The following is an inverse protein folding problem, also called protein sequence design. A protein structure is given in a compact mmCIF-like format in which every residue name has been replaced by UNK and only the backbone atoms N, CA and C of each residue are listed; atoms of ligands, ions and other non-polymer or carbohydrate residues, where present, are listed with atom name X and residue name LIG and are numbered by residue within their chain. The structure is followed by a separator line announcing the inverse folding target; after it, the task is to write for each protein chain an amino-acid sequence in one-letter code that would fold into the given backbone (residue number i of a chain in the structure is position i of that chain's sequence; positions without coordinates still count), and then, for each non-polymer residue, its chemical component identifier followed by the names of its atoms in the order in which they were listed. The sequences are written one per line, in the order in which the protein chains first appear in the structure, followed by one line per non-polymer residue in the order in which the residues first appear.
data_IF_904436535520
#
_entry.id   IF_904436535520
#
_cell.length_a   1.000
_cell.length_b   1.000
_cell.length_c   1.000
_cell.angle_alpha   90.00
_cell.angle_beta   90.00
_cell.angle_gamma   90.00
#
_symmetry.space_group_name_H-M   'P 1'
#
loop_
_entity.id
_entity.type
_entity.pdbx_description
1 polymer ?
#
# COMPACT_ATOMS: atom_id res chain seq x y z
N UNK A 1 4.68 -3.40 0.74
CA UNK A 1 3.79 -4.77 0.65
C UNK A 1 3.09 -4.37 -0.28
N UNK A 2 2.81 -6.10 -1.09
CA UNK A 2 2.64 -5.33 -2.47
C UNK A 2 1.18 -5.64 -2.03
N UNK A 3 -0.11 -5.48 -2.30
CA UNK A 3 -1.49 -5.29 -2.29
C UNK A 3 -2.24 -5.62 -3.11
N UNK A 4 -3.04 -6.65 -3.47
CA UNK A 4 -3.51 -6.91 -4.49
C UNK A 4 -5.28 -6.80 -4.44
N UNK A 5 -5.69 -7.08 -3.10
CA UNK A 5 -6.93 -6.79 -3.20
C UNK A 5 -7.25 -5.42 -1.94
N UNK A 6 -7.02 -4.10 -2.76
CA UNK A 6 -7.02 -3.38 -2.16
C UNK A 6 -8.55 -2.83 -0.46
N UNK A 7 -9.45 -3.52 -1.41
CA UNK A 7 -10.63 -3.69 -0.47
C UNK A 7 -10.89 -4.16 0.71
N UNK A 8 -10.16 -5.46 0.44
CA UNK A 8 -9.98 -6.87 1.65
C UNK A 8 -8.87 -5.95 2.61
N UNK A 9 -8.20 -5.53 2.15
CA UNK A 9 -7.06 -5.13 2.92
C UNK A 9 -7.57 -3.46 4.24
N UNK A 10 -8.28 -2.99 3.26
CA UNK A 10 -8.99 -1.87 3.78
C UNK A 10 -9.89 -2.28 4.51
N UNK A 11 -10.51 -3.35 4.57
CA UNK A 11 -11.31 -4.14 5.68
C UNK A 11 -10.83 -4.53 7.07
N UNK A 12 -9.71 -5.36 6.62
CA UNK A 12 -8.91 -5.97 7.62
C UNK A 12 -8.47 -4.93 8.61
N UNK A 13 -7.87 -3.64 7.90
CA UNK A 13 -7.58 -2.68 8.69
C UNK A 13 -8.87 -1.93 9.62
N UNK A 14 -9.66 -1.43 8.80
CA UNK A 14 -11.06 -0.73 9.78
C UNK A 14 -11.43 -1.78 10.79
N UNK A 15 -10.97 -3.30 10.63
CA UNK A 15 -11.59 -4.14 11.93
C UNK A 15 -10.50 -3.98 12.82
N UNK A 16 -9.29 -3.55 12.46
CA UNK A 16 -8.25 -3.69 13.64
C UNK A 16 -7.49 -4.73 13.54
N UNK A 17 -7.61 -5.50 12.36
CA UNK A 17 -7.01 -6.92 12.03
C UNK A 17 -5.38 -7.04 12.04
N UNK A 18 -5.02 -5.16 10.84
CA UNK A 18 -3.89 -5.17 10.44
C UNK A 18 -3.44 -3.99 10.70
N UNK A 19 -2.49 -3.93 11.27
CA UNK A 19 -1.73 -2.88 12.36
C UNK A 19 -0.13 -2.40 12.04
N UNK A 20 -0.29 -3.23 10.81
CA UNK A 20 1.31 -2.74 9.97
C UNK A 20 0.90 -1.22 9.40
N UNK A 21 0.06 -0.97 8.89
CA UNK A 21 -0.22 0.61 8.47
C UNK A 21 0.68 1.53 9.18
N UNK A 22 1.63 2.02 9.09
CA UNK A 22 2.80 3.47 9.78
C UNK A 22 2.10 4.24 10.01
N UNK A 23 1.77 4.90 8.72
CA UNK A 23 1.20 5.98 8.66
C UNK A 23 -0.08 6.42 8.73
N UNK A 24 -0.03 7.35 9.65
CA UNK A 24 -1.76 7.85 10.07
C UNK A 24 -2.80 8.25 8.66
N UNK A 25 -1.64 9.09 7.25
CA UNK A 25 -2.23 9.65 6.60
C UNK A 25 -3.11 8.55 5.77
N UNK A 26 -1.89 7.39 5.67
CA UNK A 26 -2.43 6.35 4.46
C UNK A 26 -3.61 5.53 5.66
N UNK A 27 -3.73 4.88 7.04
CA UNK A 27 -5.02 4.61 7.87
C UNK A 27 -5.84 5.54 7.58
N UNK A 28 -6.03 6.79 7.47
CA UNK A 28 -7.38 7.52 7.53
C UNK A 28 -7.82 7.28 6.21
N UNK A 29 -7.02 7.24 4.80
CA UNK A 29 -7.47 7.32 3.39
C UNK A 29 -8.11 5.94 2.75
N UNK A 30 -7.20 4.92 3.57
CA UNK A 30 -8.35 3.40 3.59
C UNK A 30 -9.23 3.19 4.23
N UNK A 31 -9.17 3.60 5.30
CA UNK A 31 -10.75 3.53 6.26
C UNK A 31 -11.68 4.61 5.79
N UNK A 32 -11.23 5.91 5.52
CA UNK A 32 -12.33 6.81 4.82
C UNK A 32 -12.80 6.32 3.62
N UNK A 33 -12.22 5.32 2.76
CA UNK A 33 -12.63 4.87 1.38
C UNK A 33 -13.72 3.59 1.55
N UNK A 34 -12.91 2.83 2.60
CA UNK A 34 -13.87 1.71 3.30
C UNK A 34 -15.54 1.95 3.59
N UNK A 35 -15.21 3.05 4.67
CA UNK A 35 -16.70 3.57 4.93
C UNK A 35 -17.29 3.82 3.99
N UNK A 36 -17.03 4.76 3.00
CA UNK A 36 -17.56 5.42 1.51
C UNK A 36 -17.88 3.96 0.20
N UNK A 37 -17.23 3.28 0.35
CA UNK A 37 -17.76 2.07 -0.80
C UNK A 37 -18.20 0.67 -0.46
N UNK A 38 -17.65 0.41 0.83
CA UNK A 38 -18.49 -0.94 1.23
C UNK A 38 -19.43 -0.85 2.32
N UNK A 39 -19.42 0.17 3.10
CA UNK A 39 -20.44 0.62 3.79
C UNK A 39 -21.62 1.60 3.69
N UNK A 40 -20.94 2.37 2.55
CA UNK A 40 -22.33 3.37 2.00
C UNK A 40 -22.47 4.44 2.89
N UNK A 41 -21.75 4.72 3.34
CA UNK A 41 -21.85 6.22 4.17
C UNK A 41 -21.35 7.50 3.24
N UNK A 42 -22.06 8.29 3.87
CA UNK A 42 -22.39 10.05 3.15
C UNK A 42 -21.09 10.50 3.82
N UNK A 43 -20.30 11.56 2.86
CA UNK A 43 -19.30 12.44 3.75
C UNK A 43 -19.64 12.68 5.21
N UNK A 44 -20.49 13.08 5.53
CA UNK A 44 -20.75 13.21 6.98
C UNK A 44 -20.43 12.50 8.36
N UNK A 45 -21.03 10.97 7.69
CA UNK A 45 -21.10 9.99 8.06
C UNK A 45 -19.84 9.75 8.29
N UNK A 46 -18.87 9.48 7.13
CA UNK A 46 -17.61 9.34 6.84
C UNK A 46 -16.85 9.70 7.39
N UNK A 47 -16.89 11.14 8.41
CA UNK A 47 -16.13 11.83 8.89
C UNK A 47 -16.32 11.30 10.47
N UNK A 48 -17.68 11.53 10.63
CA UNK A 48 -17.91 11.23 12.50
C UNK A 48 -17.51 9.92 12.17
N UNK A 49 -17.40 8.75 11.62
CA UNK A 49 -16.76 7.51 11.69
C UNK A 49 -15.52 7.61 11.60
N UNK A 50 -14.69 8.38 11.15
CA UNK A 50 -13.42 8.12 11.02
C UNK A 50 -13.14 8.66 12.22
N UNK A 51 -13.50 9.66 12.38
CA UNK A 51 -12.86 10.38 14.45
C UNK A 51 -13.03 9.34 15.11
N UNK A 52 -14.47 8.55 15.07
CA UNK A 52 -14.50 7.55 16.29
C UNK A 52 -13.39 6.23 16.11
N UNK A 53 -13.28 6.06 14.54
CA UNK A 53 -12.39 4.89 14.47
C UNK A 53 -11.02 5.06 14.75
N UNK A 54 -10.24 6.67 13.93
CA UNK A 54 -9.12 7.37 14.76
C UNK A 54 -8.95 7.12 16.52
N UNK A 55 -10.13 7.10 17.41
CA UNK A 55 -9.85 7.18 18.71
C UNK A 55 -9.82 6.17 19.58
N UNK A 56 -10.39 4.93 18.08
CA UNK A 56 -10.32 3.79 19.06
C UNK A 56 -9.12 3.04 18.89
N UNK A 57 -8.23 3.37 17.65
CA UNK A 57 -7.10 2.78 17.30
C UNK A 57 -5.80 3.56 17.01
N UNK A 58 -5.67 4.65 17.32
CA UNK A 58 -4.88 5.68 17.72
C UNK A 58 -4.61 6.02 18.53
N UNK A 59 -3.50 6.41 19.40
CA UNK A 59 -3.22 6.77 20.25
C UNK A 59 -2.79 8.09 20.31
N UNK A 60 -3.48 8.92 21.24
CA UNK A 60 -3.11 10.21 21.49
C UNK A 60 -4.03 10.97 20.45
N UNK A 61 -4.66 10.60 19.78
CA UNK A 61 -5.61 11.30 18.24
C UNK A 61 -6.05 12.23 18.82
N UNK A 62 -5.68 14.01 18.40
CA UNK A 62 -6.62 14.85 18.69
C UNK A 62 -6.73 15.06 17.07
N UNK A 63 -8.64 15.58 17.33
CA UNK A 63 -9.28 15.40 16.49
C UNK A 63 -8.77 16.92 15.48
N UNK A 64 -8.76 18.07 16.57
CA UNK A 64 -8.46 19.16 15.98
C UNK A 64 -6.87 19.26 14.87
N UNK A 65 -6.01 18.07 15.06
CA UNK A 65 -4.40 18.14 14.51
C UNK A 65 -5.10 17.27 13.01
N UNK A 66 -6.16 16.79 12.74
CA UNK A 66 -6.76 15.33 11.60
C UNK A 66 -8.09 15.98 11.21
N UNK A 67 -8.24 16.82 11.52
CA UNK A 67 -10.01 17.33 10.91
C UNK A 67 -9.61 17.73 9.14
N UNK A 68 -8.66 18.68 9.09
CA UNK A 68 -8.63 18.60 7.77
C UNK A 68 -7.95 17.55 6.98
N UNK A 69 -7.09 16.81 7.24
CA UNK A 69 -6.29 15.65 6.81
C UNK A 69 -7.50 14.41 6.31
N UNK A 70 -8.77 14.16 7.56
CA UNK A 70 -10.00 13.43 7.39
C UNK A 70 -10.82 14.02 5.87
N UNK A 71 -10.76 15.02 6.27
CA UNK A 71 -12.29 16.00 4.87
C UNK A 71 -11.22 15.97 3.79
N UNK A 72 -9.63 16.05 3.06
CA UNK A 72 -8.86 15.59 2.54
C UNK A 72 -9.11 14.18 1.72
N UNK A 73 -8.90 13.63 3.22
CA UNK A 73 -9.26 11.81 2.36
C UNK A 73 -10.30 11.77 1.89
N UNK A 74 -11.37 11.79 2.59
CA UNK A 74 -13.06 12.31 2.05
C UNK A 74 -12.61 12.21 0.47
N UNK A 75 -12.44 13.87 0.34
CA UNK A 75 -12.72 14.09 -1.23
C UNK A 75 -11.99 13.25 -2.35
N UNK A 76 -10.64 12.83 -1.72
CA UNK A 76 -9.85 12.29 -2.70
C UNK A 76 -10.64 10.26 -2.48
N UNK A 77 -11.37 10.16 -1.65
CA UNK A 77 -12.12 8.59 -2.13
C UNK A 77 -13.08 9.19 -3.13
N UNK A 78 -13.31 9.81 -3.11
CA UNK A 78 -14.42 9.62 -4.76
C UNK A 78 -14.06 9.44 -5.61
N UNK A 79 -12.68 10.30 -5.87
CA UNK A 79 -11.70 10.01 -7.03
C UNK A 79 -10.89 8.45 -7.19
N UNK A 80 -11.10 7.48 -6.10
CA UNK A 80 -10.20 6.65 -5.87
C UNK A 80 -10.97 5.49 -5.56
N UNK A 81 -11.80 4.43 -6.13
CA UNK A 81 -12.09 3.11 -6.23
C UNK A 81 -11.12 2.36 -5.76
N UNK A 82 -11.55 1.21 -5.01
CA UNK A 82 -10.78 -0.25 -4.74
C UNK A 82 -10.82 -0.73 -5.90
N UNK A 83 -9.02 -0.96 -6.04
CA UNK A 83 -9.01 -1.86 -7.17
C UNK A 83 -8.84 -3.30 -6.65
N UNK A 84 -9.39 -4.78 -7.50
CA UNK A 84 -8.82 -5.59 -7.07
C UNK A 84 -7.81 -6.40 -8.38
N UNK A 85 -6.87 -6.85 -8.32
CA UNK A 85 -6.23 -7.71 -9.08
C UNK A 85 -5.78 -9.23 -8.72
N UNK A 86 -6.39 -9.36 -9.56
CA UNK A 86 -7.09 -11.30 -9.89
C UNK A 86 -5.69 -11.93 -10.01
N UNK A 87 -5.11 -11.52 -11.00
CA UNK A 87 -3.64 -11.71 -11.77
C UNK A 87 -2.72 -10.71 -11.80
N UNK A 88 -1.76 -11.11 -12.06
CA UNK A 88 -0.41 -10.31 -12.58
C UNK A 88 0.24 -11.36 -13.47
N UNK A 89 -0.25 -10.99 -14.73
CA UNK A 89 1.02 -12.00 -16.02
C UNK A 89 2.39 -11.39 -15.76
N UNK A 90 2.95 -12.78 -15.93
CA UNK A 90 4.30 -12.66 -16.35
C UNK A 90 4.67 -13.31 -17.25
N UNK A 91 5.79 -12.82 -18.19
CA UNK A 91 6.39 -13.22 -19.47
C UNK A 91 7.40 -14.56 -19.40
N UNK A 92 7.24 -15.35 -20.25
CA UNK A 92 8.69 -16.34 -19.69
C UNK A 92 9.81 -15.67 -20.56
N UNK A 93 9.91 -14.44 -21.13
CA UNK A 93 10.84 -13.47 -21.63
C UNK A 93 11.20 -12.85 -20.06
N UNK A 94 10.26 -12.16 -19.58
CA UNK A 94 10.38 -11.36 -18.00
C UNK A 94 11.32 -12.30 -17.04
N UNK A 95 10.82 -13.98 -17.36
CA UNK A 95 11.24 -14.83 -16.28
C UNK A 95 12.92 -15.21 -16.59
N UNK A 96 12.86 -15.23 -18.19
CA UNK A 96 14.39 -15.64 -18.60
C UNK A 96 15.48 -14.49 -18.24
N UNK A 97 15.14 -12.89 -17.88
CA UNK A 97 15.52 -12.34 -17.93
C UNK A 97 15.96 -12.27 -16.73
N UNK A 98 14.86 -12.71 -15.66
CA UNK A 98 15.36 -12.58 -14.07
C UNK A 98 16.49 -13.59 -13.76
N UNK A 99 16.13 -14.75 -14.07
CA UNK A 99 16.95 -15.98 -14.34
C UNK A 99 18.36 -15.79 -14.69
N UNK A 100 18.72 -14.98 -15.56
CA UNK A 100 19.78 -14.87 -16.42
C UNK A 100 20.84 -14.10 -15.11
N UNK A 101 20.25 -13.51 -14.26
CA UNK A 101 20.98 -12.23 -12.96
C UNK A 101 22.00 -13.55 -12.40
N UNK A 102 21.63 -14.98 -12.29
CA UNK A 102 22.56 -15.74 -11.29
C UNK A 102 23.02 -15.58 -10.32
N UNK A 103 22.10 -14.89 -9.55
CA UNK A 103 22.25 -14.70 -8.25
C UNK A 103 20.73 -14.46 -7.81
N UNK A 104 20.51 -15.82 -6.74
CA UNK A 104 19.04 -16.08 -6.08
C UNK A 104 18.72 -14.39 -5.35
N UNK A 105 19.53 -13.60 -4.29
CA UNK A 105 18.90 -12.91 -4.07
C UNK A 105 18.21 -11.17 -5.37
N UNK A 106 19.24 -11.25 -6.59
CA UNK A 106 18.73 -10.23 -7.44
C UNK A 106 17.98 -11.20 -7.91
N UNK A 107 17.31 -11.87 -8.52
CA UNK A 107 16.39 -12.39 -9.02
C UNK A 107 15.10 -12.14 -8.31
N UNK A 108 15.09 -12.27 -6.91
CA UNK A 108 13.96 -12.51 -5.25
C UNK A 108 13.75 -11.07 -6.16
N UNK A 109 14.89 -10.24 -5.84
CA UNK A 109 14.34 -8.38 -5.75
C UNK A 109 13.97 -8.06 -7.20
N UNK A 110 14.29 -7.93 -8.52
CA UNK A 110 13.66 -8.09 -9.75
C UNK A 110 12.61 -8.80 -10.24
N UNK A 111 12.50 -9.79 -9.67
CA UNK A 111 10.78 -10.37 -9.27
C UNK A 111 9.57 -9.78 -8.58
N UNK A 112 9.99 -9.10 -7.70
CA UNK A 112 9.22 -8.14 -6.50
C UNK A 112 8.80 -6.89 -7.29
N UNK A 113 10.18 -6.29 -8.07
CA UNK A 113 10.06 -5.13 -8.72
C UNK A 113 8.78 -5.15 -10.04
N UNK A 114 9.52 -6.33 -10.59
CA UNK A 114 8.67 -6.27 -12.05
C UNK A 114 6.69 -6.43 -11.26
N UNK A 115 6.47 -7.11 -10.31
CA UNK A 115 5.45 -7.29 -9.81
C UNK A 115 4.57 -5.71 -9.45
N UNK A 116 5.63 -5.46 -8.75
CA UNK A 116 5.23 -3.74 -8.36
C UNK A 116 4.67 -2.96 -9.06
N UNK A 117 5.75 -3.21 -10.19
CA UNK A 117 5.34 -2.09 -11.45
C UNK A 117 4.18 -2.70 -12.27
N UNK A 118 4.05 -4.01 -12.68
CA UNK A 118 2.63 -4.44 -12.98
C UNK A 118 1.62 -3.72 -12.23
N UNK A 119 2.01 -3.77 -10.60
CA UNK A 119 0.68 -3.66 -9.98
C UNK A 119 0.20 -2.41 -10.23
N UNK A 120 1.51 -1.39 -10.46
CA UNK A 120 1.08 0.16 -10.67
C UNK A 120 0.34 0.16 -11.90
N UNK A 121 1.15 -0.41 -13.07
CA UNK A 121 0.53 -0.26 -13.91
C UNK A 121 -1.35 -0.53 -14.11
N UNK A 122 -1.84 -1.62 -13.34
CA UNK A 122 -3.22 -1.81 -13.41
C UNK A 122 -3.61 -0.76 -12.93
N UNK A 123 -3.11 -0.84 -11.38
CA UNK A 123 -3.66 0.27 -10.23
C UNK A 123 -4.10 1.71 -11.11
N UNK A 124 -3.04 2.09 -11.42
CA UNK A 124 -3.09 3.60 -11.85
C UNK A 124 -2.47 3.77 -12.77
N UNK A 125 -2.72 3.14 -14.32
CA UNK A 125 -2.19 3.55 -15.32
C UNK A 125 -0.86 3.67 -15.67
N UNK A 126 0.23 3.74 -14.75
CA UNK A 126 1.73 4.12 -15.10
C UNK A 126 2.26 3.46 -15.90
N UNK A 127 2.95 3.34 -16.84
CA UNK A 127 3.28 2.80 -17.63
C UNK A 127 4.81 2.82 -17.58
N UNK A 128 5.69 3.95 -17.09
CA UNK A 128 7.19 4.11 -17.08
C UNK A 128 7.31 3.16 -16.24
N UNK A 129 6.90 2.24 -15.95
CA UNK A 129 7.85 1.24 -14.92
C UNK A 129 9.00 1.43 -13.81
N UNK A 130 8.18 2.91 -12.98
CA UNK A 130 9.11 3.46 -12.12
C UNK A 130 8.61 3.18 -10.72
N UNK A 131 9.11 2.36 -10.28
CA UNK A 131 8.83 1.70 -8.67
C UNK A 131 9.59 2.52 -7.72
N UNK A 132 8.60 3.24 -6.63
CA UNK A 132 9.30 4.25 -5.51
C UNK A 132 9.71 3.14 -4.52
N UNK A 133 10.45 2.69 -3.98
CA UNK A 133 10.62 1.97 -2.99
C UNK A 133 11.64 2.09 -2.14
N UNK A 134 11.75 2.13 -0.77
CA UNK A 134 13.29 1.91 0.02
C UNK A 134 13.47 0.44 -0.17
N UNK A 135 15.40 0.28 -0.22
CA UNK A 135 15.64 -1.03 0.21
C UNK A 135 15.45 -1.64 0.87
N UNK A 136 15.33 -1.40 2.38
CA UNK A 136 14.99 -2.19 3.07
C UNK A 136 13.27 -2.93 3.25
N UNK A 137 12.98 -1.84 2.96
CA UNK A 137 11.44 -2.50 2.53
C UNK A 137 11.01 -3.30 1.23
N UNK A 138 12.11 -3.03 0.06
CA UNK A 138 12.06 -4.24 -0.94
C UNK A 138 12.77 -5.06 -0.25
N UNK A 139 13.49 -5.37 0.00
CA UNK A 139 14.56 -6.54 0.55
C UNK A 139 13.52 -7.87 1.31
N UNK A 140 12.70 -6.84 2.53
CA UNK A 140 11.63 -7.41 3.48
C UNK A 140 10.93 -8.22 2.37
N UNK A 141 10.01 -7.43 1.39
CA UNK A 141 9.30 -7.95 0.68
C UNK A 141 9.51 -9.03 0.11
N UNK A 142 11.07 -8.77 -0.66
CA UNK A 142 11.52 -10.04 -1.19
C UNK A 142 11.94 -11.32 -0.63
N UNK A 143 11.93 -10.87 0.82
CA UNK A 143 12.68 -12.31 1.61
C UNK A 143 13.92 -12.40 1.25
N UNK A 144 14.77 -11.56 1.21
CA UNK A 144 16.09 -11.16 1.53
C UNK A 144 16.70 -10.28 2.58
N UNK A 145 18.05 -10.93 2.89
CA UNK A 145 18.09 -10.09 4.14
C UNK A 145 19.50 -9.03 3.24
N UNK A 146 19.73 -7.74 4.12
CA UNK A 146 20.59 -6.80 3.08
C UNK A 146 21.98 -7.61 3.83
N UNK A 147 22.87 -7.35 3.05
CA UNK A 147 24.38 -7.33 3.11
C UNK A 147 24.52 -6.67 4.24
N UNK A 148 25.51 -7.03 4.92
CA UNK A 148 26.18 -6.08 6.30
C UNK A 148 27.02 -5.06 5.69
N UNK A 149 27.71 -4.92 4.41
CA UNK A 149 28.34 -4.40 4.25
C UNK A 149 28.09 -3.39 2.95
N UNK A 150 26.52 -3.09 2.79
CA UNK A 150 26.28 -2.04 2.24
C UNK A 150 25.23 -1.78 2.90
N UNK A 151 25.09 -1.39 4.20
CA UNK A 151 24.91 -0.41 5.32
C UNK A 151 25.29 1.12 5.33
N UNK A 152 26.65 0.56 5.22
CA UNK A 152 27.57 1.69 5.27
C UNK A 152 27.08 2.91 4.00
N UNK A 153 26.88 2.91 2.68
CA UNK A 153 26.97 3.42 1.82
C UNK A 153 25.28 3.81 1.34
N UNK A 154 24.83 3.73 2.58
CA UNK A 154 22.79 4.54 2.48
C UNK A 154 23.09 5.52 3.71
N UNK A 155 24.20 6.35 4.02
CA UNK A 155 24.23 8.05 4.58
C UNK A 155 24.29 8.84 4.18
#
# INVERSE_FOLDING_TARGET
MLILNEKKYAEDLYLGKNNEVKSVVSKIGYVTRYQMYALGYSDEDNYTYTVKWMNKYHDNFDESCYSKLIVDAIKKAHKRPFYVIDNIYITQSELDIISSLENIRAEKILFVLLCMAKQQHISNGFTNGLVKYSLPSLCKTARVSIPTDEREYIL
#
